data_IF_689697661481
#
_entry.id   IF_689697661481
#
_cell.length_a   1.000
_cell.length_b   1.000
_cell.length_c   1.000
_cell.angle_alpha   90.00
_cell.angle_beta   90.00
_cell.angle_gamma   90.00
#
_symmetry.space_group_name_H-M   'P 1'
#
loop_
_entity.id
_entity.type
_entity.pdbx_description
1 polymer ?
#
# COMPACT_ATOMS: atom_id res chain seq x y z
N UNK A 1 11.93 21.14 -28.39
CA UNK A 1 10.55 19.71 -28.38
C UNK A 1 10.86 18.90 -27.01
N UNK A 2 9.90 19.95 -26.78
CA UNK A 2 9.65 18.56 -24.93
C UNK A 2 9.95 16.88 -25.22
N UNK A 3 11.04 16.30 -24.39
CA UNK A 3 10.98 15.13 -24.46
C UNK A 3 9.56 14.21 -23.97
N UNK A 4 8.83 13.35 -24.78
CA UNK A 4 7.83 12.22 -24.69
C UNK A 4 8.01 11.07 -23.40
N UNK A 5 6.83 10.61 -23.40
CA UNK A 5 7.18 9.79 -22.00
C UNK A 5 5.68 8.56 -22.88
N UNK A 6 5.26 7.26 -22.06
CA UNK A 6 4.59 6.46 -22.56
C UNK A 6 4.05 6.54 -20.66
N UNK A 7 2.47 6.44 -20.64
CA UNK A 7 1.57 6.50 -19.48
C UNK A 7 0.41 5.84 -20.27
N UNK A 8 -0.04 5.41 -19.04
CA UNK A 8 -1.56 4.50 -18.57
C UNK A 8 -2.57 5.71 -18.21
N UNK A 9 -3.49 6.27 -19.16
CA UNK A 9 -4.66 6.99 -18.37
C UNK A 9 -5.93 6.03 -18.10
N UNK A 10 -6.91 6.60 -17.39
CA UNK A 10 -7.68 6.30 -16.87
C UNK A 10 -9.13 6.71 -18.47
N UNK A 11 -10.02 5.79 -18.83
CA UNK A 11 -11.21 6.45 -19.67
C UNK A 11 -12.00 7.06 -18.98
N UNK A 12 -12.68 7.46 -19.50
CA UNK A 12 -14.52 7.59 -18.87
C UNK A 12 -15.14 6.50 -18.32
N UNK A 13 -14.34 5.24 -19.10
CA UNK A 13 -15.15 4.08 -18.38
C UNK A 13 -14.05 3.38 -17.34
N UNK A 14 -13.34 4.04 -16.82
CA UNK A 14 -12.61 3.75 -16.12
C UNK A 14 -11.80 2.44 -16.12
N UNK A 15 -11.45 1.93 -17.54
CA UNK A 15 -10.70 1.25 -18.33
C UNK A 15 -9.33 2.08 -18.40
N UNK A 16 -7.73 1.42 -18.45
CA UNK A 16 -6.89 2.27 -18.87
C UNK A 16 -6.38 1.99 -20.52
N UNK A 17 -6.37 2.49 -21.07
CA UNK A 17 -5.68 2.95 -22.29
C UNK A 17 -3.63 3.70 -22.00
N UNK A 18 -3.20 2.89 -23.31
CA UNK A 18 -2.03 3.77 -23.68
C UNK A 18 -1.71 5.02 -24.03
N UNK A 19 -1.23 6.12 -23.67
CA UNK A 19 -1.31 7.24 -23.83
C UNK A 19 0.71 7.99 -24.12
N UNK A 20 1.24 8.93 -25.17
CA UNK A 20 1.76 9.69 -24.86
C UNK A 20 1.82 11.29 -24.38
N UNK A 21 2.59 11.15 -23.48
CA UNK A 21 2.34 12.54 -22.57
C UNK A 21 4.08 13.24 -22.84
N UNK A 22 3.74 14.51 -22.48
CA UNK A 22 5.28 15.40 -22.02
C UNK A 22 6.09 15.01 -20.93
N UNK A 23 6.86 14.44 -20.75
CA UNK A 23 7.78 14.66 -19.79
C UNK A 23 7.63 15.63 -18.84
N UNK A 24 7.72 15.43 -17.42
CA UNK A 24 7.12 16.49 -16.55
C UNK A 24 8.44 17.18 -16.35
N UNK A 25 8.62 18.82 -15.86
CA UNK A 25 9.47 19.37 -15.31
C UNK A 25 9.44 19.26 -13.71
N UNK A 26 10.64 18.99 -12.87
CA UNK A 26 10.44 18.93 -11.76
C UNK A 26 10.15 20.66 -11.31
N UNK A 27 9.45 21.23 -10.27
CA UNK A 27 9.49 22.42 -9.85
C UNK A 27 10.02 22.51 -8.57
N UNK A 28 10.10 23.85 -8.21
CA UNK A 28 10.61 23.89 -6.82
C UNK A 28 10.92 23.01 -5.72
N UNK A 29 11.05 22.35 -5.03
CA UNK A 29 10.90 20.94 -4.00
C UNK A 29 10.23 19.93 -4.46
N UNK A 30 10.40 19.13 -5.80
CA UNK A 30 10.01 18.26 -6.39
C UNK A 30 11.09 17.60 -7.42
N UNK A 31 11.04 16.04 -7.04
CA UNK A 31 11.79 15.24 -7.83
C UNK A 31 11.37 14.33 -9.18
N UNK A 32 11.89 14.34 -9.62
CA UNK A 32 11.55 13.69 -11.15
C UNK A 32 11.99 12.43 -11.21
N UNK A 33 11.29 11.75 -11.17
CA UNK A 33 11.26 9.78 -11.03
C UNK A 33 11.29 8.85 -12.67
N UNK A 34 12.54 8.18 -13.03
CA UNK A 34 12.57 7.25 -13.84
C UNK A 34 11.55 6.00 -13.26
N UNK A 35 10.49 6.14 -13.29
CA UNK A 35 9.77 4.62 -12.67
C UNK A 35 10.49 3.51 -13.30
N UNK A 36 10.72 2.86 -12.75
CA UNK A 36 11.00 1.31 -12.55
C UNK A 36 9.77 0.30 -12.74
N UNK A 37 9.29 0.26 -11.95
CA UNK A 37 7.80 -0.21 -10.88
C UNK A 37 6.87 0.34 -10.45
N UNK A 38 5.56 -0.02 -10.59
CA UNK A 38 4.41 0.29 -10.21
C UNK A 38 3.46 -0.76 -9.06
N UNK A 39 3.01 -0.05 -7.95
CA UNK A 39 2.06 -1.35 -7.01
C UNK A 39 0.81 -0.83 -7.66
N UNK A 40 0.30 -1.88 -7.96
CA UNK A 40 -1.23 -2.22 -8.16
C UNK A 40 -2.02 -1.94 -7.39
N UNK A 41 -3.36 -1.09 -6.99
CA UNK A 41 -4.21 -1.12 -6.48
C UNK A 41 -5.52 -0.97 -6.95
N UNK A 42 -6.24 -1.86 -7.11
CA UNK A 42 -7.30 -2.19 -7.88
C UNK A 42 -8.82 -0.87 -7.85
N UNK A 43 -8.57 -0.63 -6.27
CA UNK A 43 -9.72 0.27 -5.76
C UNK A 43 -9.15 1.49 -6.54
N UNK A 44 -8.37 2.09 -7.11
CA UNK A 44 -8.11 3.47 -7.52
C UNK A 44 -8.58 3.53 -8.57
N UNK A 45 -9.62 2.91 -9.19
CA UNK A 45 -10.48 3.21 -9.34
C UNK A 45 -11.62 3.67 -9.38
N UNK A 46 -12.16 3.72 -7.94
CA UNK A 46 -13.10 4.18 -7.33
C UNK A 46 -12.81 5.41 -6.58
N UNK A 47 -11.57 5.74 -6.11
CA UNK A 47 -11.43 6.56 -5.13
C UNK A 47 -11.84 8.13 -5.51
N UNK A 48 -12.21 8.77 -4.61
CA UNK A 48 -12.39 10.04 -4.75
C UNK A 48 -11.28 11.01 -5.54
N UNK A 49 -10.24 10.41 -5.25
CA UNK A 49 -9.06 11.43 -5.47
C UNK A 49 -8.44 11.05 -7.01
N UNK A 50 -8.53 9.91 -7.54
CA UNK A 50 -8.88 9.56 -9.01
C UNK A 50 -9.92 10.26 -10.07
N UNK A 51 -10.88 10.46 -9.58
CA UNK A 51 -11.87 11.63 -9.84
C UNK A 51 -12.38 12.98 -9.80
N UNK A 52 -11.39 13.35 -9.65
CA UNK A 52 -11.15 14.60 -8.42
C UNK A 52 -9.95 15.29 -8.12
N UNK A 53 -10.05 16.48 -8.15
CA UNK A 53 -8.76 17.13 -7.45
C UNK A 53 -9.16 17.67 -6.39
N UNK A 54 -8.08 18.11 -5.47
CA UNK A 54 -7.84 18.62 -3.90
C UNK A 54 -9.12 19.53 -3.73
N UNK A 55 -9.74 20.01 -4.79
CA UNK A 55 -10.35 21.18 -4.96
C UNK A 55 -11.63 21.28 -5.04
N UNK A 56 -11.97 19.73 -5.37
CA UNK A 56 -13.43 18.97 -5.70
C UNK A 56 -13.78 19.34 -7.43
N UNK A 57 -12.62 19.58 -8.04
CA UNK A 57 -13.13 19.59 -9.56
C UNK A 57 -12.90 18.99 -10.01
N UNK A 58 -13.73 18.03 -11.48
CA UNK A 58 -13.81 16.74 -11.73
C UNK A 58 -12.21 16.50 -12.66
N UNK A 59 -11.59 15.16 -12.26
CA UNK A 59 -10.61 14.91 -12.70
C UNK A 59 -10.74 14.12 -13.97
N UNK A 60 -10.28 14.02 -15.15
CA UNK A 60 -10.46 13.22 -16.11
C UNK A 60 -8.98 12.44 -16.63
N UNK A 61 -9.27 11.52 -16.96
CA UNK A 61 -7.58 11.24 -17.50
C UNK A 61 -6.77 10.91 -16.60
N UNK A 62 -6.52 10.48 -14.84
CA UNK A 62 -5.92 10.40 -13.98
C UNK A 62 -5.06 9.20 -14.63
N UNK A 63 -3.86 9.22 -14.58
CA UNK A 63 -2.60 8.13 -14.41
C UNK A 63 -2.74 7.68 -13.17
N UNK A 64 -2.82 6.19 -13.04
CA UNK A 64 -2.63 5.39 -11.64
C UNK A 64 -1.24 4.96 -11.21
N UNK A 65 -1.57 4.69 -10.37
CA UNK A 65 -0.32 4.01 -9.42
C UNK A 65 0.36 5.25 -8.21
N UNK A 66 -0.02 4.78 -7.25
CA UNK A 66 0.52 6.07 -6.54
C UNK A 66 1.64 5.42 -6.17
N UNK A 67 2.11 4.34 -6.04
CA UNK A 67 3.61 3.61 -5.12
C UNK A 67 4.11 3.25 -6.22
N UNK A 68 5.60 3.50 -5.99
CA UNK A 68 6.58 3.11 -6.87
C UNK A 68 8.15 2.75 -6.56
N UNK A 69 8.59 2.27 -7.79
CA UNK A 69 10.07 2.35 -7.08
C UNK A 69 10.57 2.80 -8.57
N UNK A 70 11.59 3.35 -8.22
CA UNK A 70 12.55 3.92 -9.55
C UNK A 70 14.07 4.78 -9.29
N UNK A 71 14.40 5.69 -10.41
CA UNK A 71 15.44 6.40 -10.32
C UNK A 71 15.43 7.54 -10.27
N UNK A 72 16.23 8.81 -9.51
CA UNK A 72 15.91 9.76 -9.37
C UNK A 72 16.28 10.27 -10.88
N UNK A 73 15.65 11.18 -11.91
CA UNK A 73 15.97 11.90 -13.12
C UNK A 73 15.98 12.99 -12.87
N UNK A 74 15.85 13.72 -12.21
CA UNK A 74 15.81 15.09 -12.20
C UNK A 74 15.52 15.53 -10.43
N UNK A 75 16.06 16.85 -10.51
CA UNK A 75 15.91 17.31 -9.07
C UNK A 75 14.85 19.24 -8.90
N UNK A 76 14.18 19.82 -8.95
CA UNK A 76 13.63 21.20 -8.73
C UNK A 76 14.39 21.63 -8.13
N UNK A 77 14.42 23.16 -7.90
CA UNK A 77 15.26 24.17 -7.25
C UNK A 77 15.35 23.41 -6.02
N UNK A 78 15.97 23.30 -4.72
CA UNK A 78 15.84 23.72 -3.37
C UNK A 78 16.33 22.06 -2.60
N UNK A 79 15.99 20.71 -3.61
CA UNK A 79 16.05 19.37 -2.93
C UNK A 79 17.19 19.23 -3.11
N UNK A 80 16.97 18.68 -1.29
CA UNK A 80 18.50 18.13 -0.89
C UNK A 80 18.06 16.63 -0.45
N UNK A 81 18.99 16.06 -0.24
CA UNK A 81 18.98 14.84 0.65
C UNK A 81 18.84 13.42 -0.78
N UNK A 82 19.08 14.31 -2.09
CA UNK A 82 18.83 12.93 -3.42
C UNK A 82 19.55 13.49 -3.99
N UNK A 83 20.34 12.87 -5.03
CA UNK A 83 21.19 12.94 -5.97
C UNK A 83 20.48 11.38 -7.69
N UNK A 84 20.82 12.58 -8.59
CA UNK A 84 20.53 12.19 -9.92
C UNK A 84 20.99 10.69 -9.67
N UNK A 85 20.21 9.47 -10.31
CA UNK A 85 20.82 8.29 -10.02
C UNK A 85 20.57 7.42 -8.94
N UNK A 86 20.38 8.36 -8.13
CA UNK A 86 19.55 7.25 -6.40
C UNK A 86 18.68 6.20 -7.15
N UNK A 87 18.55 5.26 -6.45
CA UNK A 87 17.69 3.93 -6.58
C UNK A 87 16.15 4.51 -5.28
N UNK A 88 15.30 4.95 -5.65
CA UNK A 88 14.46 5.18 -4.44
C UNK A 88 13.06 4.21 -4.34
N UNK A 89 12.20 4.53 -3.34
CA UNK A 89 10.69 3.77 -3.36
C UNK A 89 10.03 4.84 -2.46
N UNK A 90 8.57 5.02 -3.04
CA UNK A 90 7.65 5.60 -2.03
C UNK A 90 6.23 5.57 -2.92
N UNK A 91 5.61 6.52 -1.99
CA UNK A 91 4.36 6.73 -2.92
C UNK A 91 3.80 8.06 -2.72
N UNK A 92 2.82 8.70 -3.71
CA UNK A 92 3.04 10.08 -4.60
C UNK A 92 1.29 10.39 -2.93
N UNK A 93 0.83 11.50 -3.32
CA UNK A 93 0.01 12.45 -2.47
C UNK A 93 -1.05 12.03 -3.38
N UNK A 94 -2.46 11.70 -2.72
CA UNK A 94 -3.56 10.94 -3.32
C UNK A 94 -4.42 12.06 -4.67
N UNK A 95 -3.61 13.06 -4.78
CA UNK A 95 -4.13 13.95 -5.82
C UNK A 95 -3.14 14.32 -6.72
N UNK A 96 -1.91 13.12 -6.42
CA UNK A 96 -1.37 13.97 -7.94
C UNK A 96 -1.49 12.56 -8.77
N UNK A 97 -0.85 13.01 -9.98
CA UNK A 97 -0.78 11.85 -10.98
C UNK A 97 0.05 10.81 -10.44
N UNK A 98 -0.07 9.25 -10.65
CA UNK A 98 0.31 8.09 -10.57
C UNK A 98 1.26 8.05 -11.41
N UNK A 99 2.30 6.88 -11.23
CA UNK A 99 3.25 6.42 -11.74
C UNK A 99 3.24 5.24 -12.67
N UNK A 100 1.60 5.34 -13.04
CA UNK A 100 1.90 4.13 -14.25
C UNK A 100 2.18 4.77 -15.50
N UNK A 101 3.38 4.79 -15.79
CA UNK A 101 4.02 5.66 -16.68
C UNK A 101 5.86 5.87 -16.40
N UNK A 102 6.48 6.19 -17.89
CA UNK A 102 7.84 5.93 -17.77
C UNK A 102 8.57 6.81 -16.65
N UNK A 103 8.00 8.33 -16.55
CA UNK A 103 8.35 9.03 -15.71
C UNK A 103 7.19 9.86 -14.28
N UNK A 104 7.27 10.13 -13.35
CA UNK A 104 6.73 10.72 -12.51
C UNK A 104 7.26 11.64 -11.75
N UNK A 105 6.22 12.90 -11.08
CA UNK A 105 6.48 13.82 -9.87
C UNK A 105 6.44 13.35 -8.98
N UNK A 106 7.28 13.95 -7.94
CA UNK A 106 7.11 13.29 -6.03
C UNK A 106 7.85 14.60 -5.28
N UNK A 107 7.22 14.39 -4.32
CA UNK A 107 8.13 15.21 -3.24
C UNK A 107 9.21 14.07 -2.85
N UNK A 108 10.38 15.07 -1.88
CA UNK A 108 11.69 14.20 -1.31
C UNK A 108 10.95 13.64 -0.15
N UNK A 109 9.56 14.36 0.81
CA UNK A 109 8.88 13.50 2.05
C UNK A 109 8.23 12.34 1.67
N UNK A 110 8.03 12.07 0.13
CA UNK A 110 6.91 11.37 -0.12
C UNK A 110 8.09 9.91 -0.51
N UNK A 111 9.58 9.82 -0.37
CA UNK A 111 10.30 9.05 -1.02
C UNK A 111 11.14 8.56 0.42
N UNK A 112 12.10 7.52 -0.18
CA UNK A 112 13.24 6.92 1.08
C UNK A 112 14.15 6.01 -0.32
N UNK A 113 15.67 6.37 0.06
CA UNK A 113 16.27 5.17 -0.74
C UNK A 113 15.80 3.94 -0.40
N UNK A 114 15.77 3.09 -1.55
CA UNK A 114 15.12 1.93 -2.11
C UNK A 114 15.88 0.32 -1.19
N UNK A 115 15.89 -0.20 -0.09
CA UNK A 115 16.51 -1.03 0.23
C UNK A 115 17.39 -2.20 -0.64
N UNK A 116 19.08 -1.94 -0.34
CA UNK A 116 19.62 -2.66 -1.34
C UNK A 116 19.24 -4.06 -1.85
N UNK A 117 18.61 -4.91 -0.93
CA UNK A 117 18.23 -6.23 -0.62
C UNK A 117 17.00 -6.07 -1.46
N UNK A 118 15.81 -5.46 -2.08
CA UNK A 118 14.76 -5.50 -3.17
C UNK A 118 15.35 -5.19 -4.35
N UNK A 119 14.84 -6.24 -5.30
CA UNK A 119 14.67 -5.08 -6.79
C UNK A 119 13.71 -3.94 -6.82
N UNK A 120 13.41 -3.68 -7.63
CA UNK A 120 12.66 -2.67 -7.83
C UNK A 120 11.42 -2.89 -8.06
N UNK A 121 10.77 -4.09 -8.51
CA UNK A 121 9.70 -5.04 -8.46
C UNK A 121 9.57 -5.10 -6.98
N UNK A 122 9.92 -5.91 -6.35
CA UNK A 122 9.92 -5.94 -4.72
C UNK A 122 9.53 -4.66 -4.10
N UNK A 123 10.60 -3.90 -4.06
CA UNK A 123 9.96 -2.05 -3.37
C UNK A 123 8.97 -1.69 -4.05
N UNK A 124 8.37 -1.49 -5.14
CA UNK A 124 7.51 -1.02 -5.66
C UNK A 124 5.94 -1.71 -5.08
N UNK A 125 6.15 -3.04 -4.53
CA UNK A 125 5.12 -3.73 -3.41
C UNK A 125 4.77 -3.52 -2.05
N UNK A 126 5.66 -2.58 -1.93
CA UNK A 126 6.02 -2.27 -0.29
C UNK A 126 5.29 -0.93 0.31
N UNK A 127 5.44 0.53 -0.17
CA UNK A 127 5.00 1.93 0.57
C UNK A 127 4.18 1.62 0.96
N UNK A 128 2.57 1.98 0.44
CA UNK A 128 1.42 1.74 1.32
C UNK A 128 1.03 0.95 1.46
N UNK A 129 1.52 -0.40 1.65
CA UNK A 129 1.35 -1.59 2.32
C UNK A 129 1.80 -1.89 3.89
N UNK A 130 3.12 -1.43 3.46
CA UNK A 130 4.11 -1.33 4.46
C UNK A 130 3.16 -0.22 5.87
N UNK A 131 3.26 0.72 5.26
CA UNK A 131 2.87 2.02 5.92
C UNK A 131 1.66 2.10 6.48
N UNK A 132 0.52 1.71 5.76
CA UNK A 132 -0.51 1.46 6.46
C UNK A 132 -0.31 0.17 7.62
N UNK A 133 0.09 -0.47 7.52
CA UNK A 133 0.46 -1.73 8.59
C UNK A 133 0.99 -0.72 9.88
N UNK A 134 2.12 -0.49 9.30
CA UNK A 134 2.94 0.32 10.19
C UNK A 134 2.62 1.72 11.36
N UNK A 135 1.55 2.21 10.39
CA UNK A 135 0.83 3.46 10.67
C UNK A 135 -0.42 2.70 11.69
N UNK A 136 -1.18 1.84 11.32
CA UNK A 136 -2.54 1.17 11.79
C UNK A 136 -1.92 0.45 13.09
N UNK A 137 -0.85 -0.04 12.93
CA UNK A 137 -0.78 -1.07 14.43
C UNK A 137 0.27 0.31 15.46
N UNK A 138 1.15 0.93 14.59
CA UNK A 138 1.86 1.52 16.09
C UNK A 138 1.57 3.28 16.60
N UNK A 139 0.94 3.56 15.64
CA UNK A 139 0.68 4.66 15.35
C UNK A 139 -1.18 5.30 16.29
N UNK A 140 -1.69 4.61 15.74
CA UNK A 140 -3.06 4.60 15.61
C UNK A 140 -3.76 3.55 16.94
N UNK A 141 -3.40 2.13 16.95
CA UNK A 141 -3.69 1.27 18.29
C UNK A 141 -2.15 1.72 18.96
N UNK A 142 -1.13 1.75 18.61
CA UNK A 142 -0.25 1.77 20.14
C UNK A 142 -0.12 0.37 20.36
N UNK A 143 0.35 -0.51 19.59
CA UNK A 143 0.32 -1.30 19.77
C UNK A 143 1.53 -1.87 20.70
N UNK A 144 1.39 -2.89 21.87
CA UNK A 144 2.40 -3.34 23.28
C UNK A 144 2.74 -4.74 22.88
N UNK A 145 3.98 -4.88 23.46
CA UNK A 145 4.67 -6.33 23.45
C UNK A 145 3.92 -7.32 24.48
N UNK A 146 3.03 -8.12 24.11
CA UNK A 146 2.58 -8.84 25.01
C UNK A 146 0.97 -9.18 24.78
N UNK A 147 0.51 -8.11 24.03
CA UNK A 147 -0.87 -7.84 23.60
C UNK A 147 -1.26 -8.70 22.66
N UNK A 148 -2.90 -8.94 22.75
CA UNK A 148 -3.06 -10.18 21.49
C UNK A 148 -4.49 -9.28 20.80
N UNK A 149 -3.40 -9.19 19.30
CA UNK A 149 -3.99 -9.06 18.27
C UNK A 149 -4.60 -9.58 17.34
N UNK A 150 -6.13 -9.29 16.58
CA UNK A 150 -6.72 -10.11 15.65
C UNK A 150 -6.72 -9.07 14.57
N UNK A 151 -5.69 -9.93 13.26
CA UNK A 151 -5.74 -8.94 11.87
C UNK A 151 -6.16 -9.61 11.29
N UNK A 152 -7.39 -8.97 10.61
CA UNK A 152 -7.75 -9.49 9.49
C UNK A 152 -7.33 -9.16 8.15
N UNK A 153 -8.40 -11.15 7.60
CA UNK A 153 -7.52 -10.45 5.74
C UNK A 153 -5.74 -10.59 5.93
N UNK A 154 -5.02 -11.77 7.17
CA UNK A 154 -3.28 -11.80 7.38
C UNK A 154 -2.97 -12.29 5.99
N UNK A 155 -3.23 -12.35 4.79
CA UNK A 155 -2.68 -12.48 3.41
C UNK A 155 -3.02 -11.62 2.42
N UNK A 156 -3.56 -10.62 2.84
CA UNK A 156 -3.44 -9.77 1.77
C UNK A 156 -2.63 -8.86 1.69
N UNK A 157 -2.37 -7.94 0.61
CA UNK A 157 -1.14 -7.00 0.88
C UNK A 157 -0.95 -5.69 2.13
N UNK A 158 -1.71 -5.58 2.98
CA UNK A 158 -1.38 -4.71 4.36
C UNK A 158 -1.54 -5.65 5.08
N UNK A 159 -2.17 -7.15 5.09
CA UNK A 159 -2.29 -7.91 6.02
C UNK A 159 -0.83 -8.70 6.24
N UNK A 160 -0.46 -9.07 5.49
CA UNK A 160 1.59 -9.69 5.36
C UNK A 160 2.79 -8.91 6.03
N UNK A 161 1.98 -7.60 5.86
CA UNK A 161 3.02 -6.51 6.53
C UNK A 161 2.45 -6.53 8.39
N UNK A 162 1.15 -6.32 8.27
CA UNK A 162 0.85 -6.56 9.88
C UNK A 162 0.68 -7.18 10.93
N UNK A 163 0.79 -8.78 10.25
CA UNK A 163 1.16 -10.03 10.46
C UNK A 163 2.75 -9.75 11.22
N UNK A 164 3.81 -9.57 10.43
CA UNK A 164 5.14 -9.25 10.28
C UNK A 164 5.77 -8.28 11.55
N UNK A 165 5.20 -7.33 11.57
CA UNK A 165 5.06 -6.06 12.30
C UNK A 165 4.78 -5.99 13.75
N UNK A 166 3.54 -7.08 13.82
CA UNK A 166 2.87 -7.18 14.78
C UNK A 166 3.64 -8.46 15.82
N UNK A 167 4.19 -9.51 14.86
CA UNK A 167 5.12 -10.14 15.27
C UNK A 167 6.35 -9.88 16.03
N UNK A 168 7.10 -8.84 15.28
CA UNK A 168 8.34 -8.39 15.60
C UNK A 168 8.03 -7.31 16.35
N UNK A 169 7.08 -6.60 17.14
CA UNK A 169 6.72 -5.73 18.25
C UNK A 169 6.27 -6.92 19.46
N UNK A 170 6.37 -8.27 19.47
CA UNK A 170 6.62 -9.38 20.31
C UNK A 170 4.85 -9.31 20.81
N UNK A 171 3.92 -9.19 19.79
CA UNK A 171 2.31 -9.11 19.68
C UNK A 171 1.97 -11.06 20.18
N UNK A 172 0.95 -11.49 20.36
CA UNK A 172 0.54 -12.69 20.48
C UNK A 172 -0.98 -12.22 19.43
N UNK A 173 -0.05 -12.56 17.89
CA UNK A 173 -0.80 -12.64 16.63
C UNK A 173 -2.07 -13.39 16.15
N UNK A 174 -3.04 -13.20 15.93
CA UNK A 174 -4.19 -14.01 15.27
C UNK A 174 -4.51 -13.42 14.10
N UNK A 175 -4.67 -14.56 13.30
CA UNK A 175 -5.09 -13.53 11.41
C UNK A 175 -6.27 -14.58 10.90
N UNK A 176 -6.77 -13.57 10.18
CA UNK A 176 -7.97 -14.23 9.52
C UNK A 176 -7.33 -14.36 7.89
N UNK A 177 -7.71 -15.53 7.39
CA UNK A 177 -7.33 -15.74 5.75
C UNK A 177 -8.63 -17.02 5.33
N UNK A 178 -7.92 -17.45 4.13
CA UNK A 178 -8.56 -18.67 3.83
C UNK A 178 -7.76 -19.56 3.59
N UNK A 179 -8.44 -20.67 3.71
CA UNK A 179 -7.63 -22.45 4.10
C UNK A 179 -6.45 -22.26 3.32
N UNK A 180 -6.46 -21.92 2.36
CA UNK A 180 -4.92 -22.18 1.23
C UNK A 180 -3.90 -21.18 1.33
N UNK A 181 -4.20 -20.07 2.51
CA UNK A 181 -3.43 -19.20 2.87
C UNK A 181 -2.95 -19.32 4.68
N UNK A 182 -3.13 -20.51 4.86
CA UNK A 182 -2.97 -20.59 6.26
C UNK A 182 -1.19 -20.92 6.79
N UNK A 183 -1.30 -21.73 6.10
CA UNK A 183 0.28 -21.85 6.18
C UNK A 183 1.68 -20.53 5.77
N UNK A 184 1.23 -20.35 5.04
CA UNK A 184 1.87 -18.79 4.50
C UNK A 184 1.51 -17.51 5.58
N UNK A 185 0.50 -17.32 6.25
CA UNK A 185 0.52 -16.21 7.72
C UNK A 185 0.70 -16.94 8.59
N UNK A 186 1.08 -18.20 8.96
CA UNK A 186 1.79 -18.85 9.82
C UNK A 186 3.67 -18.82 9.81
N UNK A 187 3.70 -18.84 8.83
CA UNK A 187 5.18 -18.47 8.14
C UNK A 187 5.53 -17.52 8.50
N UNK A 188 4.66 -16.03 8.14
CA UNK A 188 4.44 -14.35 8.35
C UNK A 188 4.92 -14.25 9.95
N UNK A 189 4.27 -15.00 10.76
CA UNK A 189 4.71 -14.87 12.14
C UNK A 189 3.17 -15.06 13.05
N UNK A 190 2.33 -15.47 12.24
CA UNK A 190 0.88 -15.54 13.03
C UNK A 190 1.02 -16.87 14.18
N UNK A 191 0.78 -16.68 15.33
CA UNK A 191 0.34 -17.47 16.72
C UNK A 191 -0.70 -18.77 15.96
N UNK A 192 -1.65 -17.94 15.51
CA UNK A 192 -3.18 -18.53 15.20
C UNK A 192 -3.75 -17.59 14.15
N UNK A 193 -4.44 -18.74 13.28
CA UNK A 193 -4.54 -18.35 11.63
C UNK A 193 -6.55 -19.54 11.98
N UNK A 194 -7.45 -18.10 11.49
CA UNK A 194 -8.51 -18.90 11.29
C UNK A 194 -8.88 -19.03 9.91
N UNK A 195 -9.34 -19.61 9.59
CA UNK A 195 -10.30 -19.98 8.42
C UNK A 195 -11.41 -19.45 8.41
N UNK A 196 -11.78 -17.91 7.71
CA UNK A 196 -12.93 -17.11 7.85
C UNK A 196 -13.75 -17.47 7.28
N UNK A 197 -13.69 -18.86 6.24
CA UNK A 197 -15.05 -19.56 5.84
C UNK A 197 -15.67 -20.89 6.31
N UNK A 198 -15.13 -21.36 7.00
CA UNK A 198 -14.76 -22.41 7.91
C UNK A 198 -15.14 -22.16 9.11
N UNK A 199 -14.57 -20.87 10.12
CA UNK A 199 -14.33 -20.83 11.78
C UNK A 199 -15.05 -19.42 11.39
N UNK A 200 -15.28 -19.48 12.70
CA UNK A 200 -15.88 -18.20 13.49
C UNK A 200 -14.82 -17.52 13.66
N UNK A 201 -14.29 -16.58 13.29
CA UNK A 201 -13.02 -15.43 14.04
C UNK A 201 -13.35 -15.22 15.64
N UNK A 202 -14.68 -15.07 15.89
CA UNK A 202 -14.89 -15.17 17.41
C UNK A 202 -14.15 -15.97 18.47
N UNK A 203 -14.30 -17.21 17.76
CA UNK A 203 -12.92 -18.40 18.91
C UNK A 203 -11.87 -17.59 19.25
N UNK A 204 -10.91 -16.43 17.99
CA UNK A 204 -10.16 -16.02 18.82
C UNK A 204 -10.26 -15.30 20.02
N UNK A 205 -11.41 -15.14 20.63
CA UNK A 205 -11.83 -14.80 22.24
C UNK A 205 -11.41 -12.92 21.96
N UNK A 206 -11.20 -13.09 23.44
CA UNK A 206 -11.23 -11.55 23.29
C UNK A 206 -9.31 -11.14 23.45
N UNK A 207 -9.61 -9.58 22.54
CA UNK A 207 -7.98 -9.01 22.13
C UNK A 207 -7.96 -7.78 22.77
N UNK A 208 -6.79 -7.35 22.94
CA UNK A 208 -6.52 -5.91 22.58
C UNK A 208 -6.41 -5.18 21.63
N UNK A 209 -6.30 -5.39 20.67
CA UNK A 209 -6.05 -4.90 19.28
C UNK A 209 -6.52 -5.45 18.44
N UNK A 210 -7.29 -4.89 17.23
CA UNK A 210 -8.10 -5.13 16.04
C UNK A 210 -7.71 -4.85 15.22
N UNK A 211 -6.92 -4.96 14.00
CA UNK A 211 -6.58 -4.60 12.66
C UNK A 211 -7.56 -5.00 11.04
N UNK A 212 -8.21 -4.32 10.85
CA UNK A 212 -9.41 -4.71 9.99
C UNK A 212 -8.78 -4.25 8.65
N UNK A 213 -8.64 -5.02 7.52
CA UNK A 213 -8.72 -4.65 6.32
C UNK A 213 -9.98 -5.01 5.62
N UNK A 214 -11.14 -5.80 6.51
CA UNK A 214 -12.46 -5.74 5.39
C UNK A 214 -13.75 -4.69 6.32
N UNK A 215 -14.48 -4.58 5.36
CA UNK A 215 -15.84 -4.06 6.01
C UNK A 215 -16.97 -4.90 6.65
N UNK A 216 -18.27 -4.29 6.29
CA UNK A 216 -19.33 -5.36 6.78
C UNK A 216 -19.69 -5.68 7.55
N UNK A 217 -20.32 -7.10 8.08
CA UNK A 217 -20.57 -8.04 8.84
C UNK A 217 -19.30 -8.27 9.50
N UNK A 218 -18.03 -8.53 9.36
CA UNK A 218 -17.10 -9.00 9.86
C UNK A 218 -16.38 -7.56 10.88
N UNK A 219 -16.33 -6.65 10.43
CA UNK A 219 -16.41 -5.25 11.29
C UNK A 219 -17.42 -5.10 12.19
N UNK A 220 -18.53 -5.29 11.82
CA UNK A 220 -19.40 -5.08 13.31
C UNK A 220 -19.33 -6.18 14.18
N UNK A 221 -19.11 -7.67 13.78
CA UNK A 221 -18.92 -8.57 14.66
C UNK A 221 -17.65 -8.70 15.22
N UNK A 222 -16.63 -7.67 15.03
CA UNK A 222 -15.37 -7.42 15.62
C UNK A 222 -15.28 -6.70 16.97
N UNK A 223 -16.24 -5.91 17.06
CA UNK A 223 -16.19 -4.76 17.80
C UNK A 223 -16.30 -5.85 19.58
N UNK A 224 -17.20 -6.81 19.40
CA UNK A 224 -17.40 -7.41 20.30
C UNK A 224 -16.46 -8.71 20.98
N UNK A 225 -15.41 -8.30 19.87
CA UNK A 225 -14.28 -9.05 20.46
C UNK A 225 -13.16 -8.53 21.16
N UNK A 226 -13.41 -7.11 21.14
CA UNK A 226 -12.52 -5.98 22.38
C UNK A 226 -12.61 -6.22 23.67
N UNK A 227 -11.12 -6.65 24.22
CA UNK A 227 -11.24 -6.01 25.74
C UNK A 227 -11.79 -5.01 25.81
N UNK A 228 -11.68 -4.40 27.75
CA UNK A 228 -12.09 -3.11 28.11
C UNK A 228 -10.86 -2.24 27.71
N UNK A 229 -10.95 -1.04 27.29
CA UNK A 229 -9.98 -0.11 26.45
C UNK A 229 -8.99 -0.92 25.42
N UNK A 230 -9.80 -2.16 24.81
CA UNK A 230 -9.36 -2.29 23.72
C UNK A 230 -9.41 -1.30 22.50
N UNK A 231 -8.84 -1.85 21.23
CA UNK A 231 -8.64 -0.34 19.60
C UNK A 231 -8.73 -1.22 18.98
N UNK A 232 -9.52 -0.79 17.73
CA UNK A 232 -9.89 -1.44 16.80
C UNK A 232 -9.50 -0.26 15.69
N UNK A 233 -8.70 -0.68 14.41
CA UNK A 233 -8.46 0.26 13.28
C UNK A 233 -8.72 -0.37 12.27
N UNK A 234 -9.27 -0.02 11.42
CA UNK A 234 -9.86 0.21 9.78
C UNK A 234 -9.42 0.98 9.04
N UNK A 235 -8.84 0.10 7.85
CA UNK A 235 -8.61 1.22 6.57
C UNK A 235 -9.37 0.85 5.29
N UNK A 236 -10.35 -0.18 5.27
CA UNK A 236 -11.33 -0.91 4.20
C UNK A 236 -11.49 0.68 3.72
N UNK A 237 -11.74 1.22 2.19
CA UNK A 237 -12.16 2.60 1.99
C UNK A 237 -13.64 3.07 2.15
N UNK A 238 -14.46 1.72 1.80
CA UNK A 238 -15.59 1.81 1.86
C UNK A 238 -16.47 2.57 3.40
N UNK A 239 -15.59 2.44 3.90
CA UNK A 239 -15.18 2.89 5.37
C UNK A 239 -15.42 4.49 5.56
N UNK A 240 -14.71 5.00 4.49
CA UNK A 240 -14.64 6.58 4.50
C UNK A 240 -15.54 7.48 4.46
N UNK A 241 -16.96 6.57 4.25
CA UNK A 241 -18.36 7.50 3.65
C UNK A 241 -19.41 6.81 5.25
N UNK A 242 -18.73 6.29 6.17
CA UNK A 242 -19.54 5.55 7.26
C UNK A 242 -19.98 6.55 7.71
N UNK A 243 -21.25 6.91 8.76
CA UNK A 243 -21.62 7.65 9.65
C UNK A 243 -21.62 7.18 11.15
N UNK A 244 -21.26 5.67 11.03
CA UNK A 244 -21.09 5.71 12.51
C UNK A 244 -20.03 6.12 13.01
N UNK A 245 -20.17 6.47 14.67
CA UNK A 245 -19.13 7.54 15.18
C UNK A 245 -17.95 6.39 15.64
N UNK A 246 -18.19 5.43 15.86
CA UNK A 246 -17.08 4.14 16.12
C UNK A 246 -16.31 3.92 14.90
N UNK A 247 -16.59 3.77 14.07
CA UNK A 247 -16.10 3.46 12.75
C UNK A 247 -15.36 4.40 12.22
N UNK A 248 -16.11 6.18 12.22
CA UNK A 248 -15.40 7.27 12.18
C UNK A 248 -14.11 7.25 12.99
N UNK A 249 -14.19 6.54 14.38
CA UNK A 249 -12.96 6.30 15.07
C UNK A 249 -12.32 5.88 14.70
N UNK A 250 -12.31 4.66 14.52
CA UNK A 250 -11.12 3.42 14.24
C UNK A 250 -10.73 3.91 12.31
N UNK A 251 -11.57 4.32 11.60
CA UNK A 251 -11.13 4.59 10.08
C UNK A 251 -9.99 5.47 10.37
N UNK A 252 -8.90 5.10 9.58
CA UNK A 252 -7.43 6.25 9.37
C UNK A 252 -7.49 5.62 7.32
N UNK A 253 -6.98 6.79 6.92
CA UNK A 253 -6.02 6.52 5.45
C UNK A 253 -4.59 7.24 6.00
N UNK A 254 -3.69 6.01 4.99
CA UNK A 254 -1.95 5.85 5.22
C UNK A 254 -1.51 7.37 4.62
N UNK A 255 -0.91 7.89 5.33
CA UNK A 255 -0.33 9.17 5.36
C UNK A 255 1.41 8.39 4.31
N UNK A 256 1.96 9.89 3.31
CA UNK A 256 3.13 9.48 3.03
C UNK A 256 3.89 10.22 4.19
N UNK A 257 5.42 9.09 4.50
CA UNK A 257 6.08 9.04 5.41
C UNK A 257 7.72 8.64 5.25
N UNK A 258 8.29 9.37 4.32
CA UNK A 258 9.72 8.86 3.53
C UNK A 258 10.42 8.65 4.77
N UNK A 259 10.56 9.23 6.35
CA UNK A 259 11.45 8.76 7.26
C UNK A 259 10.79 7.66 7.87
N UNK A 260 9.77 7.47 7.95
CA UNK A 260 9.26 6.32 8.07
C UNK A 260 9.04 4.99 7.62
N UNK A 261 9.26 5.11 6.37
CA UNK A 261 9.48 4.30 4.76
C UNK A 261 11.09 4.07 4.92
N UNK A 262 12.20 4.65 5.66
CA UNK A 262 13.56 4.72 5.38
C UNK A 262 13.77 4.20 6.57
N UNK A 263 13.20 4.54 7.80
CA UNK A 263 13.19 3.20 8.66
C UNK A 263 13.34 2.28 8.87
N UNK A 264 11.91 1.98 8.38
CA UNK A 264 11.17 0.77 8.03
C UNK A 264 11.83 -0.36 7.04
N UNK A 265 12.56 0.21 5.95
CA UNK A 265 13.38 0.23 4.44
C UNK A 265 14.62 -0.83 5.03
N UNK A 266 15.29 -0.47 5.89
CA UNK A 266 16.01 -1.07 6.91
C UNK A 266 15.72 -2.65 7.35
N UNK A 267 14.54 -3.18 7.91
CA UNK A 267 14.47 -3.93 7.83
C UNK A 267 14.33 -5.32 6.93
N UNK A 268 14.30 -4.39 5.82
CA UNK A 268 14.32 -6.33 4.33
C UNK A 268 15.62 -6.05 4.54
N UNK A 269 16.44 -5.15 4.64
CA UNK A 269 18.03 -5.28 4.59
C UNK A 269 18.74 -6.28 5.88
N UNK A 270 18.10 -6.30 7.08
CA UNK A 270 18.21 -7.16 7.98
C UNK A 270 17.78 -8.32 7.66
N UNK A 271 16.89 -8.36 6.87
CA UNK A 271 15.85 -10.26 6.71
C UNK A 271 14.59 -10.00 7.78
N UNK A 272 14.55 -9.24 8.56
CA UNK A 272 13.24 -9.26 9.59
C UNK A 272 11.92 -8.85 8.94
N UNK A 273 11.87 -8.04 7.42
CA UNK A 273 10.51 -7.63 6.58
C UNK A 273 11.22 -8.68 5.47
N UNK A 274 9.98 -9.44 4.95
CA UNK A 274 9.92 -9.57 3.64
C UNK A 274 8.84 -9.13 2.49
N UNK A 275 9.21 -8.98 1.39
CA UNK A 275 8.22 -8.12 0.74
C UNK A 275 8.06 -9.44 -0.91
N UNK A 276 6.72 -9.21 -0.65
CA UNK A 276 5.83 -10.64 -1.56
C UNK A 276 5.16 -9.96 -3.11
N UNK A 277 5.22 -10.10 -3.98
CA UNK A 277 4.82 -9.97 -5.31
C UNK A 277 3.88 -11.26 -6.02
N UNK A 278 2.99 -10.49 -5.83
CA UNK A 278 1.54 -11.60 -6.93
C UNK A 278 2.19 -12.04 -8.49
N UNK A 279 2.11 -11.22 -8.79
CA UNK A 279 2.57 -11.76 -10.41
C UNK A 279 3.39 -9.53 -11.18
N UNK A 280 4.23 -10.09 -12.04
CA UNK A 280 4.19 -8.66 -13.00
C UNK A 280 4.04 -8.94 -13.49
N UNK A 281 3.37 -7.81 -14.78
CA UNK A 281 2.70 -7.07 -16.17
C UNK A 281 3.65 -6.38 -16.65
N UNK A 282 4.28 -5.92 -17.81
CA UNK A 282 4.26 -4.83 -18.81
C UNK A 282 3.54 -3.93 -18.85
N UNK A 283 3.84 -2.52 -18.80
CA UNK A 283 3.14 -1.33 -18.67
C UNK A 283 1.67 -2.02 -19.65
N UNK A 284 1.93 -1.93 -20.99
CA UNK A 284 0.94 -2.03 -21.81
C UNK A 284 -0.20 -3.10 -21.41
N UNK A 285 0.04 -3.72 -20.34
CA UNK A 285 -1.31 -4.73 -19.85
C UNK A 285 -1.62 -4.27 -18.44
N UNK A 286 -1.19 -2.96 -18.25
CA UNK A 286 -1.96 -2.30 -17.02
C UNK A 286 -3.68 -2.32 -16.48
N UNK A 287 -4.08 -2.36 -17.81
CA UNK A 287 -5.73 -2.40 -18.00
C UNK A 287 -6.01 -4.13 -17.37
N UNK A 288 -5.53 -5.07 -17.43
CA UNK A 288 -5.44 -6.16 -17.14
C UNK A 288 -5.17 -5.95 -16.02
N UNK A 289 -3.91 -5.65 -15.49
CA UNK A 289 -3.61 -5.56 -13.68
C UNK A 289 -4.49 -4.86 -13.34
N UNK A 290 -5.24 -4.25 -13.62
CA UNK A 290 -6.48 -3.25 -12.86
C UNK A 290 -7.89 -4.03 -12.63
N UNK A 291 -8.02 -4.85 -13.38
CA UNK A 291 -9.31 -5.54 -13.36
C UNK A 291 -9.44 -6.89 -12.33
N UNK A 292 -8.85 -6.18 -11.15
CA UNK A 292 -8.45 -7.54 -9.79
C UNK A 292 -9.04 -9.24 -10.53
N UNK A 293 -8.92 -9.39 -11.93
CA UNK A 293 -8.77 -10.80 -12.43
C UNK A 293 -7.59 -12.02 -12.18
N UNK A 294 -6.19 -11.17 -12.27
CA UNK A 294 -5.25 -11.50 -12.46
C UNK A 294 -4.96 -13.01 -11.15
N UNK A 295 -4.40 -13.96 -11.89
CA UNK A 295 -3.90 -15.21 -10.30
C UNK A 295 -2.57 -14.86 -10.39
N UNK A 296 -1.96 -15.56 -9.01
CA UNK A 296 -0.28 -15.32 -8.28
C UNK A 296 -0.09 -16.08 -7.08
N UNK A 297 0.32 -15.68 -6.84
CA UNK A 297 1.22 -15.77 -5.41
C UNK A 297 0.51 -14.71 -4.31
N UNK A 298 1.23 -14.51 -3.67
CA UNK A 298 0.82 -13.73 -2.30
C UNK A 298 1.69 -12.51 -2.35
N UNK A 299 1.02 -11.33 -1.67
CA UNK A 299 1.58 -10.14 -2.14
C UNK A 299 0.84 -9.29 -3.25
N UNK A 300 1.20 -8.13 -3.95
CA UNK A 300 0.84 -7.08 -4.39
C UNK A 300 1.03 -7.57 -5.82
N UNK A 301 0.33 -6.66 -7.26
CA UNK A 301 0.67 -6.96 -8.73
C UNK A 301 1.50 -5.99 -8.54
N UNK A 302 2.92 -5.51 -9.72
CA UNK A 302 3.54 -4.85 -9.98
C UNK A 302 3.28 -5.00 -11.66
N UNK A 303 3.21 -3.63 -11.82
CA UNK A 303 3.45 -2.85 -13.22
C UNK A 303 4.81 -2.74 -13.45
N UNK A 304 5.61 -3.82 -14.68
CA UNK A 304 7.25 -3.02 -15.31
C UNK A 304 6.93 -1.63 -15.70
N UNK A 305 7.42 -0.91 -15.60
CA UNK A 305 7.14 0.40 -16.86
C UNK A 305 8.41 0.53 -17.83
N UNK A 306 9.79 0.31 -17.35
CA UNK A 306 10.84 -0.35 -18.67
C UNK A 306 10.81 -1.25 -19.24
N UNK A 307 10.85 -1.42 -20.08
CA UNK A 307 11.44 -2.76 -20.99
C UNK A 307 12.96 -3.28 -20.56
N UNK A 308 13.09 -4.50 -20.08
CA UNK A 308 14.42 -5.08 -19.86
C UNK A 308 15.35 -5.15 -21.21
#
# INVERSE_FOLDING_TARGET
MHAKMKAMEFTDKLNLQPVIRPVPEPQAGEILIQVSAVGVMPTEKVWSTTSHYADGTARTKAIPGHEFSGIVAGLGAGVTGYSLGDAVFGFNDWYAEGATAEFCITKPSNLSPKPSSLSHIEAASVPISLLTAWQGLHVQAKLQKGERVLIHGGAGAVGLFAVQLARSRGAYVIATSSKANIDFVKQLGADEVIDYREGRFEEAGKVDVIFATVAGETLDRSWDLLKPNGRLVAIAAELESSTDPRVKSAYFIVEQDGEQLASLGKLFDSGELKAFVKAELPMEEADRAYSGSIAGNHGKLIIRTTTR
#
